data_IF_076756143754
#
_entry.id   IF_076756143754
#
_cell.length_a   1.000
_cell.length_b   1.000
_cell.length_c   1.000
_cell.angle_alpha   90.00
_cell.angle_beta   90.00
_cell.angle_gamma   90.00
#
_symmetry.space_group_name_H-M   'P 1'
#
loop_
_entity.id
_entity.type
_entity.pdbx_description
1 polymer ?
#
# COMPACT_ATOMS: atom_id res chain seq x y z
N UNK A 1 7.32 -30.81 1.36
CA UNK A 1 6.27 -29.66 1.24
C UNK A 1 6.61 -28.92 0.02
N UNK A 2 5.89 -28.63 -1.08
CA UNK A 2 6.31 -27.85 -2.05
C UNK A 2 5.98 -25.89 -1.88
N UNK A 3 6.84 -25.19 -1.90
CA UNK A 3 6.02 -24.35 -2.13
C UNK A 3 5.74 -23.95 -3.14
N UNK A 4 4.52 -23.84 -3.43
CA UNK A 4 4.19 -22.74 -4.96
C UNK A 4 4.78 -21.29 -5.13
N UNK A 5 4.94 -20.99 -6.36
CA UNK A 5 5.31 -19.94 -6.09
C UNK A 5 4.33 -18.80 -6.07
N UNK A 6 3.91 -18.16 -5.11
CA UNK A 6 3.17 -16.80 -4.90
C UNK A 6 2.99 -16.18 -6.10
N UNK A 7 1.70 -15.92 -7.11
CA UNK A 7 1.84 -14.95 -7.95
C UNK A 7 1.31 -13.26 -7.62
N UNK A 8 1.99 -12.42 -7.91
CA UNK A 8 1.47 -11.17 -7.97
C UNK A 8 0.83 -10.25 -8.61
N UNK A 9 -0.27 -10.03 -8.87
CA UNK A 9 -0.98 -9.74 -9.88
C UNK A 9 -0.95 -7.95 -9.75
N UNK A 10 -0.83 -6.96 -10.54
CA UNK A 10 -0.53 -5.61 -10.58
C UNK A 10 -2.00 -5.21 -11.35
N UNK A 11 -2.81 -4.27 -11.25
CA UNK A 11 -4.21 -4.00 -12.09
C UNK A 11 -3.40 -2.39 -12.31
N UNK A 12 -3.33 -1.94 -13.64
CA UNK A 12 -3.07 -0.42 -13.73
C UNK A 12 -3.86 0.01 -14.98
N UNK A 13 -3.74 1.43 -15.13
CA UNK A 13 -4.77 2.14 -15.69
C UNK A 13 -5.44 3.51 -15.26
N UNK A 14 -5.61 4.63 -16.02
CA UNK A 14 -5.89 6.07 -15.44
C UNK A 14 -6.72 6.06 -14.51
N UNK A 15 -6.71 6.93 -13.74
CA UNK A 15 -7.63 7.54 -12.55
C UNK A 15 -8.68 7.81 -13.11
N UNK A 16 -9.48 7.34 -11.90
CA UNK A 16 -10.88 6.95 -11.98
C UNK A 16 -11.93 5.90 -12.54
N UNK A 17 -10.74 5.14 -13.35
CA UNK A 17 -11.03 3.91 -13.62
C UNK A 17 -11.70 2.69 -13.19
N UNK A 18 -11.89 2.90 -11.71
CA UNK A 18 -12.05 1.98 -10.27
C UNK A 18 -11.35 0.36 -10.18
N UNK A 19 -10.06 0.68 -10.45
CA UNK A 19 -8.81 -0.06 -10.80
C UNK A 19 -9.05 -0.70 -9.32
N UNK A 20 -8.97 0.12 -7.61
CA UNK A 20 -9.71 -0.17 -6.35
C UNK A 20 -10.02 -0.94 -5.95
N UNK A 21 -11.60 -1.00 -7.01
CA UNK A 21 -12.96 -1.91 -6.84
C UNK A 21 -12.52 -2.83 -7.15
N UNK A 22 -12.37 -3.02 -8.50
CA UNK A 22 -12.06 -4.58 -9.24
C UNK A 22 -10.87 -5.31 -8.65
N UNK A 23 -9.94 -4.78 -8.18
CA UNK A 23 -8.90 -5.16 -7.34
C UNK A 23 -9.19 -6.01 -5.87
N UNK A 24 -9.56 -5.13 -4.99
CA UNK A 24 -10.49 -5.70 -4.00
C UNK A 24 -11.62 -6.85 -4.25
N UNK A 25 -12.53 -6.80 -5.24
CA UNK A 25 -13.01 -7.68 -5.85
C UNK A 25 -12.79 -9.16 -6.36
N UNK A 26 -11.22 -9.24 -6.87
CA UNK A 26 -10.84 -9.93 -7.70
C UNK A 26 -9.95 -10.68 -6.27
N UNK A 27 -8.95 -10.10 -5.55
CA UNK A 27 -8.47 -10.73 -4.32
C UNK A 27 -9.46 -11.31 -3.55
N UNK A 28 -10.79 -10.93 -3.27
CA UNK A 28 -11.61 -11.19 -2.26
C UNK A 28 -11.99 -13.45 -3.78
N UNK A 29 -12.23 -12.29 -4.27
CA UNK A 29 -12.78 -14.06 -5.25
C UNK A 29 -11.65 -15.19 -5.10
N UNK A 30 -10.67 -15.14 -6.04
CA UNK A 30 -9.38 -15.59 -5.87
C UNK A 30 -8.86 -15.81 -4.79
N UNK A 31 -8.68 -15.22 -4.09
CA UNK A 31 -8.12 -15.98 -2.14
C UNK A 31 -6.60 -14.78 -2.18
N UNK A 32 -6.73 -13.72 -2.98
CA UNK A 32 -5.60 -12.78 -2.69
C UNK A 32 -5.41 -11.78 -1.68
N UNK A 33 -4.21 -11.72 -1.24
CA UNK A 33 -4.35 -10.42 0.16
C UNK A 33 -4.53 -9.23 -1.33
N UNK A 34 -5.21 -8.21 -0.52
CA UNK A 34 -4.88 -6.56 -1.72
C UNK A 34 -4.30 -5.97 -1.23
N UNK A 35 -3.30 -4.94 -1.76
CA UNK A 35 -2.35 -4.33 -1.58
C UNK A 35 -3.09 -2.72 -2.28
N UNK A 36 -3.38 -2.17 -1.44
CA UNK A 36 -3.20 -0.27 -1.72
C UNK A 36 -2.33 -0.12 -1.84
N UNK A 37 -1.80 0.58 -2.76
CA UNK A 37 -0.51 1.09 -3.37
C UNK A 37 -0.72 2.67 -3.37
N UNK A 38 -1.97 2.87 -3.66
CA UNK A 38 -2.11 4.03 -3.57
C UNK A 38 -2.14 4.91 -1.98
N UNK A 39 -2.11 3.98 -1.08
CA UNK A 39 -2.45 4.63 0.10
C UNK A 39 -0.71 4.58 0.62
N UNK A 40 -0.28 3.44 0.07
CA UNK A 40 1.33 3.39 0.49
C UNK A 40 2.00 4.94 0.33
N UNK A 41 1.91 4.90 -0.90
CA UNK A 41 2.25 6.49 -1.71
C UNK A 41 1.74 7.47 -0.98
N UNK A 42 0.81 7.66 -1.21
CA UNK A 42 0.16 8.79 -0.04
C UNK A 42 0.66 8.79 1.14
N UNK A 43 0.94 7.81 1.74
CA UNK A 43 1.36 8.03 3.32
C UNK A 43 3.07 8.05 3.12
N UNK A 44 3.72 7.82 2.23
CA UNK A 44 5.20 7.95 1.99
C UNK A 44 5.43 9.87 1.65
N UNK A 45 4.65 10.08 0.68
CA UNK A 45 3.87 11.36 0.09
C UNK A 45 3.44 12.54 1.77
N UNK A 46 2.85 12.04 2.49
CA UNK A 46 2.37 13.05 3.32
C UNK A 46 3.52 12.69 4.38
N UNK A 47 4.33 11.49 5.04
CA UNK A 47 5.76 11.93 5.72
C UNK A 47 6.41 12.55 5.36
N UNK A 48 6.46 12.72 4.31
CA UNK A 48 7.66 13.74 3.41
C UNK A 48 7.18 15.13 3.78
N UNK A 49 5.77 15.31 3.48
CA UNK A 49 5.55 16.96 3.66
C UNK A 49 5.08 17.27 4.77
N UNK A 50 5.11 16.05 6.14
CA UNK A 50 5.41 16.74 7.70
C UNK A 50 6.12 16.60 8.17
N UNK A 51 7.45 16.31 7.93
CA UNK A 51 9.09 15.79 8.16
C UNK A 51 9.51 17.67 7.79
N UNK A 52 10.16 18.25 9.08
CA UNK A 52 10.74 19.95 9.13
C UNK A 52 11.95 20.07 9.08
N UNK A 53 12.87 18.67 8.59
CA UNK A 53 14.56 18.88 9.00
C UNK A 53 15.46 18.41 7.64
N UNK A 54 14.33 18.73 6.29
CA UNK A 54 15.11 18.52 4.88
C UNK A 54 16.02 17.52 4.75
N UNK A 55 16.00 16.38 5.39
CA UNK A 55 16.36 15.23 4.97
C UNK A 55 15.72 14.53 3.62
N UNK A 56 16.54 13.83 2.81
CA UNK A 56 16.57 13.04 1.62
C UNK A 56 15.18 12.01 1.38
N UNK A 57 14.37 11.71 0.73
CA UNK A 57 13.41 11.15 0.24
C UNK A 57 14.32 9.95 0.94
N UNK A 58 15.13 9.54 0.57
CA UNK A 58 16.22 7.97 0.98
C UNK A 58 16.04 7.92 2.34
N UNK A 59 16.67 8.60 3.05
CA UNK A 59 16.45 9.19 4.82
C UNK A 59 15.26 9.26 5.27
N UNK A 60 14.07 9.24 4.78
CA UNK A 60 12.93 8.98 4.85
C UNK A 60 12.57 7.57 5.04
N UNK A 61 12.85 7.59 3.52
CA UNK A 61 12.61 5.50 3.74
C UNK A 61 13.13 4.58 4.43
N UNK A 62 13.80 5.08 4.98
CA UNK A 62 14.93 4.16 6.03
C UNK A 62 14.27 3.51 7.49
N UNK A 63 13.94 4.78 7.79
CA UNK A 63 12.92 5.06 9.37
C UNK A 63 11.82 5.40 8.87
N UNK A 64 10.58 4.56 7.69
CA UNK A 64 9.41 4.93 7.36
C UNK A 64 7.99 4.09 8.24
N UNK A 65 7.67 4.95 9.77
CA UNK A 65 6.99 4.04 10.10
C UNK A 65 5.29 3.91 9.51
N UNK A 66 5.88 2.62 8.35
CA UNK A 66 4.46 2.26 7.52
C UNK A 66 4.16 0.98 8.28
N UNK A 67 3.15 0.75 8.35
CA UNK A 67 2.76 -0.49 8.82
C UNK A 67 1.09 -0.55 8.00
N UNK A 68 1.01 -2.20 8.19
CA UNK A 68 -0.26 -3.17 7.21
C UNK A 68 -0.80 -3.56 7.87
N UNK A 69 -1.68 -3.20 7.75
CA UNK A 69 -3.05 -4.56 8.24
C UNK A 69 -3.44 -5.28 7.16
N UNK A 70 -3.29 -6.44 6.88
CA UNK A 70 -3.86 -7.33 5.71
C UNK A 70 -5.53 -7.77 6.49
N UNK A 71 -6.26 -6.88 6.80
CA UNK A 71 -7.09 -7.81 7.01
C UNK A 71 -8.34 -7.62 5.73
N UNK A 72 -9.78 -7.61 6.12
CA UNK A 72 -10.78 -7.89 5.10
C UNK A 72 -10.92 -6.52 3.81
N UNK A 73 -10.26 -5.60 4.35
CA UNK A 73 -9.55 -4.40 4.04
C UNK A 73 -8.29 -3.91 3.98
N UNK A 74 -6.92 -3.87 3.19
CA UNK A 74 -6.12 -3.39 3.56
C UNK A 74 -5.73 -2.14 4.17
N UNK A 75 -5.51 -1.93 5.36
CA UNK A 75 -5.20 -0.60 5.96
C UNK A 75 -3.79 -0.39 5.99
N UNK A 76 -3.34 1.10 5.22
CA UNK A 76 -1.99 0.96 5.92
C UNK A 76 -1.75 2.62 7.02
N UNK A 77 -1.09 2.54 7.88
CA UNK A 77 -0.99 3.41 8.80
C UNK A 77 0.47 3.99 8.58
N UNK A 78 0.61 5.58 8.85
CA UNK A 78 1.47 5.95 8.93
C UNK A 78 2.09 6.73 10.41
N UNK A 79 2.55 5.97 11.32
CA UNK A 79 2.63 6.11 13.23
C UNK A 79 1.61 5.99 13.26
N UNK A 80 0.66 4.94 13.37
CA UNK A 80 -1.12 4.32 13.91
C UNK A 80 -1.81 5.65 13.36
N UNK A 81 -1.47 6.45 12.26
CA UNK A 81 -2.57 7.30 11.65
C UNK A 81 -2.96 6.69 10.04
N UNK A 82 -3.91 6.25 9.75
CA UNK A 82 -4.57 6.08 8.68
C UNK A 82 -4.76 6.77 7.45
N UNK A 83 -4.19 6.29 6.35
CA UNK A 83 -3.23 6.97 5.62
C UNK A 83 -3.89 6.75 4.12
#
# INVERSE_FOLDING_TARGET
MILRKKKIITIDGPSGAGKSTIAKLLASKAGYTYIDSGAIYRGIAYAYKIRKNGASLEELLGDLPLTFDFGKNTHVELSGRDV
#
